data_IF_134672634408
#
_entry.id   IF_134672634408
#
_cell.length_a   1.000
_cell.length_b   1.000
_cell.length_c   1.000
_cell.angle_alpha   90.00
_cell.angle_beta   90.00
_cell.angle_gamma   90.00
#
_symmetry.space_group_name_H-M   'P 1'
#
loop_
_entity.id
_entity.type
_entity.pdbx_description
1 polymer ?
#
# COMPACT_ATOMS: atom_id res chain seq x y z
N UNK A 1 -14.41 11.92 23.99
CA UNK A 1 -13.31 10.53 24.60
C UNK A 1 -12.55 10.46 23.53
N UNK A 2 -11.33 10.60 23.44
CA UNK A 2 -10.58 9.89 22.35
C UNK A 2 -9.71 8.55 22.87
N UNK A 3 -10.23 8.07 21.73
CA UNK A 3 -9.83 6.51 22.30
C UNK A 3 -8.68 6.38 22.08
N UNK A 4 -8.07 5.30 23.45
CA UNK A 4 -6.56 4.90 23.08
C UNK A 4 -5.61 4.15 22.09
N UNK A 5 -4.84 4.43 22.08
CA UNK A 5 -4.21 4.16 20.57
C UNK A 5 -3.89 2.30 20.92
N UNK A 6 -4.05 1.73 21.87
CA UNK A 6 -4.12 0.62 21.93
C UNK A 6 -5.38 0.04 21.28
N UNK A 7 -6.91 0.86 21.49
CA UNK A 7 -8.14 0.46 20.89
C UNK A 7 -8.27 0.62 19.72
N UNK A 8 -7.35 1.96 19.27
CA UNK A 8 -7.86 1.87 17.58
C UNK A 8 -6.39 1.46 17.26
N UNK A 9 -5.74 0.37 17.24
CA UNK A 9 -4.92 -0.44 17.10
C UNK A 9 -5.52 -1.85 17.01
N UNK A 10 -5.99 -2.33 17.64
CA UNK A 10 -6.89 -3.41 17.94
C UNK A 10 -8.22 -2.97 17.03
N UNK A 11 -8.67 -2.46 16.82
CA UNK A 11 -9.90 -1.96 15.52
C UNK A 11 -9.60 -2.24 14.42
N UNK A 12 -8.10 -1.56 14.07
CA UNK A 12 -7.55 -1.80 12.75
C UNK A 12 -6.67 -2.78 12.46
N UNK A 13 -6.36 -4.03 13.57
CA UNK A 13 -5.91 -5.11 12.94
C UNK A 13 -7.17 -6.21 12.92
N UNK A 14 -8.40 -5.63 13.59
CA UNK A 14 -9.93 -6.61 13.37
C UNK A 14 -10.25 -6.19 11.65
N UNK A 15 -9.66 -5.06 11.46
CA UNK A 15 -10.75 -4.66 10.49
C UNK A 15 -9.83 -5.30 8.93
N UNK A 16 -8.70 -5.25 9.16
CA UNK A 16 -7.33 -5.49 8.13
C UNK A 16 -7.43 -7.31 8.23
N UNK A 17 -7.74 -7.69 9.17
CA UNK A 17 -8.19 -9.02 9.18
C UNK A 17 -9.30 -9.76 8.31
N UNK A 18 -10.49 -8.86 8.51
CA UNK A 18 -11.27 -9.30 8.19
C UNK A 18 -11.33 -9.05 6.48
N UNK A 19 -10.66 -7.95 6.15
CA UNK A 19 -10.46 -7.33 4.20
C UNK A 19 -9.11 -8.53 4.38
N UNK A 20 -8.56 -9.56 4.62
CA UNK A 20 -7.72 -9.74 4.21
C UNK A 20 -7.96 -11.42 4.32
N UNK A 21 -8.96 -11.82 4.22
CA UNK A 21 -9.39 -13.27 4.30
C UNK A 21 -9.59 -13.19 2.71
N UNK A 22 -8.83 -14.69 2.94
CA UNK A 22 -9.02 -15.60 1.45
C UNK A 22 -10.16 -15.06 0.26
N UNK A 23 -11.44 -14.98 0.58
CA UNK A 23 -12.37 -14.59 -0.18
C UNK A 23 -12.70 -13.76 -0.76
N UNK A 24 -11.76 -12.50 0.42
CA UNK A 24 -12.15 -10.83 -0.07
C UNK A 24 -10.96 -10.32 -1.22
N UNK A 25 -9.79 -11.39 -0.69
CA UNK A 25 -8.41 -11.35 -1.88
C UNK A 25 -8.77 -11.97 -3.28
N UNK A 26 -9.38 -12.84 -3.30
CA UNK A 26 -10.24 -13.72 -4.59
C UNK A 26 -10.94 -12.72 -5.08
N UNK A 27 -12.15 -11.88 -4.45
CA UNK A 27 -13.10 -10.92 -5.11
C UNK A 27 -12.26 -9.47 -5.41
N UNK A 28 -11.10 -9.07 -5.05
CA UNK A 28 -10.50 -8.22 -5.50
C UNK A 28 -9.94 -8.57 -6.97
N UNK A 29 -9.37 -10.26 -7.24
CA UNK A 29 -8.43 -10.30 -7.99
C UNK A 29 -9.71 -10.55 -9.27
N UNK A 30 -11.03 -10.75 -9.06
CA UNK A 30 -12.04 -10.85 -9.93
C UNK A 30 -12.91 -9.88 -10.50
N UNK A 31 -12.92 -8.40 -9.36
CA UNK A 31 -13.26 -6.89 -9.51
C UNK A 31 -12.14 -6.34 -10.44
N UNK A 32 -10.74 -6.79 -10.15
CA UNK A 32 -10.16 -6.23 -11.36
C UNK A 32 -9.52 -7.24 -12.60
N UNK A 33 -10.41 -7.94 -13.05
CA UNK A 33 -10.27 -9.00 -14.13
C UNK A 33 -8.82 -9.61 -14.18
N UNK A 34 -8.24 -10.08 -12.82
CA UNK A 34 -7.29 -10.97 -12.55
C UNK A 34 -7.40 -12.70 -12.10
N UNK A 35 -8.14 -13.28 -13.25
CA UNK A 35 -8.88 -14.11 -12.99
C UNK A 35 -7.75 -15.56 -13.64
N UNK A 36 -6.74 -15.40 -14.35
CA UNK A 36 -5.71 -16.65 -14.49
C UNK A 36 -4.45 -16.73 -13.40
N UNK A 37 -4.60 -16.86 -12.58
CA UNK A 37 -3.66 -17.76 -11.64
C UNK A 37 -3.41 -19.37 -11.92
N UNK A 38 -2.23 -19.89 -11.92
CA UNK A 38 -2.10 -21.42 -11.26
C UNK A 38 -2.32 -21.73 -9.82
N UNK A 39 -3.30 -22.61 -9.03
CA UNK A 39 -3.66 -23.20 -8.17
C UNK A 39 -2.29 -23.93 -7.19
N UNK A 40 -1.25 -23.09 -7.13
CA UNK A 40 0.01 -23.32 -6.90
C UNK A 40 0.20 -22.86 -4.94
N UNK A 41 1.25 -23.18 -4.64
CA UNK A 41 1.15 -22.69 -2.92
C UNK A 41 1.56 -20.80 -3.06
N UNK A 42 2.22 -20.25 -3.79
CA UNK A 42 1.95 -18.97 -3.99
C UNK A 42 1.07 -18.31 -5.07
N UNK A 43 -0.12 -18.78 -4.41
CA UNK A 43 -1.02 -18.21 -5.39
C UNK A 43 -1.79 -16.57 -4.45
N UNK A 44 -2.62 -15.47 -5.33
CA UNK A 44 -2.93 -14.46 -5.09
C UNK A 44 -3.00 -14.08 -3.50
N UNK A 45 -3.78 -14.78 -2.72
CA UNK A 45 -3.73 -14.92 -1.36
C UNK A 45 -2.48 -15.13 -0.70
N UNK A 46 -1.89 -16.16 -0.64
CA UNK A 46 -0.67 -16.37 0.05
C UNK A 46 0.07 -15.51 -0.21
N UNK A 47 0.00 -15.19 -2.01
CA UNK A 47 1.37 -13.60 -2.38
C UNK A 47 0.98 -12.37 -1.63
N UNK A 48 -0.36 -11.93 -1.51
CA UNK A 48 -0.37 -10.97 -0.58
C UNK A 48 0.03 -11.01 0.58
N UNK A 49 -0.61 -12.32 1.79
CA UNK A 49 -0.12 -12.39 2.85
C UNK A 49 1.25 -12.77 3.31
N UNK A 50 2.25 -13.32 2.45
CA UNK A 50 3.39 -13.25 2.33
C UNK A 50 4.36 -11.82 2.23
N UNK A 51 3.44 -11.00 1.26
CA UNK A 51 3.96 -9.55 1.38
C UNK A 51 3.98 -9.08 2.40
N UNK A 52 2.53 -8.84 2.83
CA UNK A 52 2.15 -8.46 4.41
C UNK A 52 3.17 -8.43 4.98
N UNK A 53 3.26 -10.00 5.49
CA UNK A 53 4.41 -10.19 6.12
C UNK A 53 5.71 -9.95 6.07
N UNK A 54 6.17 -9.68 4.99
CA UNK A 54 7.14 -8.68 4.74
C UNK A 54 7.26 -7.17 5.11
N UNK A 55 6.20 -6.60 5.04
CA UNK A 55 6.52 -5.50 5.46
C UNK A 55 6.54 -5.16 7.10
N UNK A 56 5.49 -6.00 7.59
CA UNK A 56 5.63 -6.13 9.21
C UNK A 56 6.51 -6.53 10.03
N UNK A 57 7.57 -7.24 8.89
CA UNK A 57 9.06 -7.73 9.46
C UNK A 57 9.82 -6.40 9.45
N UNK A 58 9.71 -5.05 9.05
CA UNK A 58 10.30 -4.32 8.82
C UNK A 58 11.49 -4.19 7.27
N UNK A 59 10.09 -4.76 6.05
CA UNK A 59 10.69 -5.15 4.99
C UNK A 59 12.21 -5.86 4.45
N UNK A 60 11.83 -7.19 5.73
CA UNK A 60 12.68 -7.60 5.18
C UNK A 60 13.08 -8.70 3.78
N UNK A 61 14.00 -9.13 3.55
CA UNK A 61 14.60 -9.13 2.87
C UNK A 61 13.45 -10.97 2.20
N UNK A 62 13.57 -11.39 1.01
CA UNK A 62 12.71 -12.39 0.52
C UNK A 62 13.17 -13.32 1.02
N UNK A 63 14.53 -13.84 1.58
CA UNK A 63 15.40 -14.94 1.79
C UNK A 63 14.87 -15.53 3.32
N UNK A 64 14.40 -15.07 4.28
CA UNK A 64 13.40 -15.02 5.17
C UNK A 64 12.55 -15.42 5.23
N UNK A 65 11.80 -15.07 4.58
CA UNK A 65 10.38 -14.89 4.28
C UNK A 65 9.69 -16.79 4.44
N UNK A 66 10.21 -17.67 3.98
CA UNK A 66 9.81 -19.00 3.91
C UNK A 66 9.66 -19.65 5.16
N UNK A 67 10.96 -19.38 5.61
CA UNK A 67 10.93 -19.27 7.40
C UNK A 67 10.16 -18.62 8.25
N UNK A 68 9.71 -17.43 7.82
CA UNK A 68 9.01 -16.62 8.72
C UNK A 68 7.71 -16.94 8.60
N UNK A 69 6.70 -17.33 7.89
CA UNK A 69 5.83 -17.92 6.90
C UNK A 69 5.14 -19.42 7.91
N UNK A 70 6.16 -20.02 7.85
CA UNK A 70 6.29 -21.55 7.69
C UNK A 70 6.00 -21.84 6.70
N UNK A 71 6.15 -21.78 5.09
CA UNK A 71 5.89 -22.34 4.24
C UNK A 71 7.14 -22.31 3.44
N UNK A 72 7.24 -23.75 2.43
CA UNK A 72 8.28 -24.33 1.43
C UNK A 72 8.16 -23.48 0.02
N UNK A 73 8.98 -22.03 -0.32
CA UNK A 73 9.43 -21.65 -1.17
C UNK A 73 10.86 -20.92 -1.85
N UNK A 74 10.91 -20.73 -2.38
CA UNK A 74 12.41 -20.11 -3.11
C UNK A 74 11.97 -18.10 -2.71
N UNK A 75 13.26 -17.39 -2.27
CA UNK A 75 12.62 -16.54 -2.50
C UNK A 75 13.03 -15.30 -3.89
N UNK A 76 13.14 -16.35 -4.90
CA UNK A 76 12.88 -16.08 -6.07
C UNK A 76 11.47 -16.18 -6.60
N UNK A 77 10.53 -17.24 -5.85
CA UNK A 77 9.18 -17.52 -6.01
C UNK A 77 8.63 -16.83 -5.44
N UNK A 78 8.66 -15.87 -4.79
CA UNK A 78 8.26 -14.85 -4.13
C UNK A 78 8.35 -13.45 -4.49
N UNK A 79 9.58 -13.40 -5.35
CA UNK A 79 9.56 -12.29 -6.46
C UNK A 79 8.92 -11.98 -7.30
N UNK A 80 8.85 -13.35 -8.08
CA UNK A 80 7.75 -13.82 -9.14
C UNK A 80 6.40 -13.78 -9.18
N UNK A 81 6.17 -14.12 -7.95
CA UNK A 81 4.67 -14.10 -7.77
C UNK A 81 3.95 -12.56 -7.69
N UNK A 82 5.18 -11.90 -6.63
CA UNK A 82 4.84 -10.63 -6.60
C UNK A 82 4.64 -9.84 -7.55
N UNK A 83 5.51 -9.88 -8.79
CA UNK A 83 5.48 -9.01 -9.83
C UNK A 83 4.32 -9.54 -11.02
N UNK A 84 3.78 -10.72 -10.40
CA UNK A 84 2.60 -11.32 -11.45
C UNK A 84 1.49 -11.17 -11.01
N UNK A 85 1.30 -10.77 -9.49
CA UNK A 85 -0.08 -9.75 -8.69
C UNK A 85 -0.30 -8.45 -9.09
N UNK A 86 -1.39 -8.20 -10.13
CA UNK A 86 -1.35 -6.53 -10.71
C UNK A 86 -1.42 -5.53 -9.18
N UNK A 87 -1.15 -4.84 -9.33
CA UNK A 87 -1.24 -3.50 -8.38
C UNK A 87 -2.35 -3.33 -7.83
N UNK A 88 -3.64 -3.24 -8.82
CA UNK A 88 -4.46 -2.85 -8.98
C UNK A 88 -5.03 -3.82 -7.70
N UNK A 89 -4.93 -4.92 -7.52
CA UNK A 89 -5.85 -5.82 -6.47
C UNK A 89 -5.37 -5.07 -5.11
N UNK A 90 -4.18 -4.70 -4.82
CA UNK A 90 -3.72 -3.85 -3.89
C UNK A 90 -3.97 -2.66 -3.33
N UNK A 91 -4.55 -1.86 -4.50
CA UNK A 91 -5.55 -0.73 -4.59
C UNK A 91 -6.79 -0.63 -4.27
N UNK A 92 -7.40 -1.66 -4.99
CA UNK A 92 -8.99 -2.67 -4.38
C UNK A 92 -9.13 -2.78 -2.83
N UNK A 93 -7.84 -3.18 -2.53
CA UNK A 93 -7.84 -3.56 -0.95
C UNK A 93 -7.94 -2.45 -0.20
N UNK A 94 -7.34 -1.65 -0.77
CA UNK A 94 -7.23 -0.39 0.14
C UNK A 94 -8.45 -0.01 0.42
N UNK A 95 -9.10 0.63 -0.80
CA UNK A 95 -10.66 1.34 -0.82
C UNK A 95 -11.04 0.38 0.19
N UNK A 96 -11.22 -0.63 -0.11
CA UNK A 96 -12.10 -1.67 0.51
C UNK A 96 -12.02 -1.23 2.13
N UNK A 97 -10.75 -1.24 2.38
CA UNK A 97 -10.46 -0.71 3.78
C UNK A 97 -11.45 0.45 3.75
N UNK A 98 -10.48 1.87 3.13
CA UNK A 98 -11.28 2.86 3.71
C UNK A 98 -12.44 3.29 3.75
N UNK A 99 -13.24 2.39 2.81
CA UNK A 99 -14.62 1.92 2.77
C UNK A 99 -15.38 1.42 4.13
N UNK A 100 -14.59 0.38 4.48
CA UNK A 100 -15.13 -0.76 5.98
C UNK A 100 -14.87 0.25 6.96
N UNK A 101 -14.08 1.07 7.03
CA UNK A 101 -13.78 1.87 7.93
C UNK A 101 -14.56 3.15 7.92
N UNK A 102 -15.60 3.81 7.10
CA UNK A 102 -16.00 4.82 6.68
C UNK A 102 -17.37 5.39 7.84
N UNK A 103 -18.10 4.03 8.62
CA UNK A 103 -18.91 4.24 9.74
C UNK A 103 -18.38 4.61 10.81
N UNK A 104 -16.75 3.89 11.39
CA UNK A 104 -15.82 4.94 12.67
C UNK A 104 -15.31 6.34 12.28
N UNK A 105 -15.31 6.18 10.91
CA UNK A 105 -14.84 7.78 10.52
C UNK A 105 -16.22 8.59 10.61
N UNK A 106 -17.34 8.54 10.70
CA UNK A 106 -18.27 9.05 10.23
C UNK A 106 -18.50 10.15 11.89
N UNK A 107 -17.96 9.26 12.72
CA UNK A 107 -18.24 9.95 14.68
C UNK A 107 -16.89 9.94 15.28
N UNK A 108 -15.82 9.72 14.75
CA UNK A 108 -14.81 10.04 15.45
C UNK A 108 -13.44 11.32 14.49
N UNK A 109 -13.00 12.17 15.31
CA UNK A 109 -12.58 13.48 14.09
C UNK A 109 -12.45 13.99 13.86
N UNK A 110 -13.96 14.77 14.08
CA UNK A 110 -14.74 15.60 13.34
C UNK A 110 -14.23 17.21 14.82
N UNK A 111 -13.49 17.95 13.92
CA UNK A 111 -13.56 18.89 15.08
C UNK A 111 -14.15 20.20 14.45
N UNK A 112 -15.13 20.43 15.64
CA UNK A 112 -16.25 22.02 15.84
C UNK A 112 -17.48 21.51 14.37
N UNK A 113 -17.74 20.10 14.00
CA UNK A 113 -18.85 19.57 12.95
C UNK A 113 -17.88 19.26 11.81
N UNK A 114 -16.85 19.42 11.47
CA UNK A 114 -16.54 19.23 10.10
C UNK A 114 -15.57 17.79 10.38
N UNK A 115 -15.44 16.66 8.96
CA UNK A 115 -14.43 15.72 9.30
C UNK A 115 -13.06 16.45 9.41
N UNK A 116 -12.35 16.31 9.61
CA UNK A 116 -10.74 16.45 9.85
C UNK A 116 -9.53 15.49 9.09
N UNK A 117 -8.63 15.85 7.96
CA UNK A 117 -8.10 15.03 7.49
C UNK A 117 -6.95 15.69 7.79
N UNK A 118 -5.61 15.15 8.07
CA UNK A 118 -4.41 15.71 7.85
C UNK A 118 -3.81 14.79 6.01
N UNK A 119 -2.99 16.01 5.51
CA UNK A 119 -2.08 15.79 4.68
C UNK A 119 -0.88 15.79 4.74
N UNK A 120 -0.31 14.52 4.29
CA UNK A 120 1.61 13.89 4.35
C UNK A 120 1.83 14.34 3.02
N UNK A 121 3.06 14.73 2.76
CA UNK A 121 3.82 14.53 1.72
C UNK A 121 5.54 13.89 1.76
N UNK A 122 5.72 13.14 0.89
CA UNK A 122 6.85 12.53 1.03
C UNK A 122 7.56 12.15 -0.35
N UNK A 123 8.89 12.39 -0.50
CA UNK A 123 9.16 11.64 -1.99
C UNK A 123 9.86 10.68 -1.40
N UNK A 124 9.56 9.20 -2.51
CA UNK A 124 9.98 7.92 -2.79
C UNK A 124 11.08 8.34 -3.97
N UNK A 125 12.54 7.48 -3.54
CA UNK A 125 13.21 7.25 -4.81
C UNK A 125 12.81 5.98 -5.40
N UNK A 126 13.07 6.21 -6.47
CA UNK A 126 13.02 5.05 -7.62
C UNK A 126 13.70 4.24 -8.14
N UNK A 127 13.74 2.87 -8.52
CA UNK A 127 14.54 2.45 -9.03
C UNK A 127 15.16 3.21 -10.53
N UNK A 128 16.70 3.62 -10.85
CA UNK A 128 17.01 4.03 -11.76
C UNK A 128 16.77 2.98 -12.81
N UNK A 129 15.84 3.13 -13.40
CA UNK A 129 15.43 2.72 -14.78
C UNK A 129 14.65 4.11 -16.18
N UNK A 130 14.70 3.88 -17.40
CA UNK A 130 14.42 4.62 -18.46
C UNK A 130 13.10 5.02 -18.57
N UNK A 131 12.60 4.54 -18.14
CA UNK A 131 10.78 3.62 -17.85
C UNK A 131 10.18 5.63 -16.49
N UNK A 132 10.90 5.03 -15.37
CA UNK A 132 10.92 5.65 -14.16
C UNK A 132 11.47 6.80 -14.56
N UNK A 133 12.81 7.31 -15.14
CA UNK A 133 13.45 8.63 -15.47
C UNK A 133 12.40 9.31 -16.33
N UNK A 134 11.78 8.76 -17.51
CA UNK A 134 10.96 9.59 -18.08
C UNK A 134 9.41 9.67 -17.34
N UNK A 135 9.11 9.28 -16.58
CA UNK A 135 7.51 9.20 -15.88
C UNK A 135 7.78 9.80 -14.40
N UNK A 136 8.91 10.12 -13.42
CA UNK A 136 9.03 10.43 -12.86
C UNK A 136 9.57 11.71 -12.46
N UNK A 137 11.04 11.82 -13.32
CA UNK A 137 12.33 13.08 -13.71
C UNK A 137 12.63 12.39 -12.12
N UNK A 138 14.04 13.62 -12.13
CA UNK A 138 15.02 13.89 -11.40
C UNK A 138 14.48 15.45 -10.63
N UNK A 139 15.04 15.44 -9.43
CA UNK A 139 15.28 16.32 -8.84
C UNK A 139 16.26 17.70 -9.63
N UNK A 140 15.46 18.97 -9.89
CA UNK A 140 16.62 19.96 -10.35
C UNK A 140 17.68 20.29 -9.86
N UNK A 141 17.79 19.59 -8.63
CA UNK A 141 19.47 20.03 -8.05
C UNK A 141 19.91 19.11 -8.28
N UNK A 142 19.91 17.95 -9.18
CA UNK A 142 21.31 16.78 -9.55
C UNK A 142 21.15 17.07 -11.17
N UNK A 143 21.95 16.82 -11.60
CA UNK A 143 22.93 16.96 -13.06
C UNK A 143 22.10 15.66 -13.37
N UNK A 144 21.77 16.25 -14.68
CA UNK A 144 21.15 15.11 -15.82
C UNK A 144 21.78 13.95 -16.27
N UNK A 145 21.09 12.77 -15.66
CA UNK A 145 21.79 11.08 -15.59
C UNK A 145 22.70 11.11 -14.40
N UNK A 146 22.54 11.92 -13.20
CA UNK A 146 23.23 11.55 -11.87
C UNK A 146 22.08 11.64 -11.19
N UNK A 147 21.78 10.16 -10.49
CA UNK A 147 19.98 9.90 -9.90
C UNK A 147 18.88 9.69 -9.82
N UNK A 148 18.10 9.22 -8.67
CA UNK A 148 17.41 7.99 -8.91
C UNK A 148 16.03 9.15 -9.08
N UNK A 149 15.51 8.46 -10.07
CA UNK A 149 13.54 9.49 -10.24
C UNK A 149 13.15 8.93 -8.96
N UNK A 150 11.75 10.48 -8.60
CA UNK A 150 11.61 10.68 -7.41
C UNK A 150 9.90 11.13 -7.59
N UNK A 151 9.39 10.14 -7.08
CA UNK A 151 7.66 10.52 -7.36
C UNK A 151 7.48 10.97 -5.89
N UNK A 152 6.60 11.47 -5.81
CA UNK A 152 5.90 12.30 -5.01
C UNK A 152 4.64 11.63 -4.46
N UNK A 153 4.94 11.34 -2.80
CA UNK A 153 3.38 10.43 -2.05
C UNK A 153 3.01 12.07 -1.31
N UNK A 154 1.56 11.49 -2.35
CA UNK A 154 0.08 12.30 -1.28
C UNK A 154 -0.60 11.27 -0.56
N UNK A 155 -0.73 11.26 0.81
CA UNK A 155 -1.70 10.43 1.84
C UNK A 155 -2.25 11.67 2.63
N UNK A 156 -3.45 11.35 2.55
CA UNK A 156 -4.96 11.49 3.61
C UNK A 156 -5.05 10.74 4.49
N UNK A 157 -5.27 10.88 5.60
CA UNK A 157 -5.20 10.57 6.79
C UNK A 157 -6.29 11.44 7.78
N UNK A 158 -7.60 10.40 7.71
CA UNK A 158 -8.42 11.00 8.48
C UNK A 158 -8.29 10.89 10.35
N UNK A 159 -8.20 12.19 10.67
CA UNK A 159 -7.44 12.63 11.77
C UNK A 159 -7.93 11.66 13.41
N UNK A 160 -9.00 11.56 13.48
CA UNK A 160 -9.68 10.86 14.43
C UNK A 160 -9.21 9.39 14.33
N UNK A 161 -8.79 8.46 13.24
CA UNK A 161 -8.58 7.33 13.26
C UNK A 161 -7.23 6.72 13.04
N UNK A 162 -6.61 7.86 12.04
CA UNK A 162 -5.26 7.79 12.12
C UNK A 162 -5.16 7.10 10.33
N UNK A 163 -6.93 6.19 10.03
CA UNK A 163 -6.20 5.83 8.86
C UNK A 163 -6.21 6.46 7.56
N UNK A 164 -5.09 5.77 6.44
CA UNK A 164 -5.09 6.38 5.29
C UNK A 164 -6.46 6.20 4.69
N UNK A 165 -7.35 7.58 3.78
CA UNK A 165 -7.97 7.18 3.33
C UNK A 165 -7.88 7.71 1.54
N UNK A 166 -6.95 8.12 1.54
CA UNK A 166 -6.61 8.37 -0.08
C UNK A 166 -4.64 8.21 -0.08
N UNK A 167 -4.66 7.91 -1.40
CA UNK A 167 -2.79 7.65 -1.47
C UNK A 167 -3.22 8.44 -2.76
N UNK A 168 -2.11 9.53 -3.35
CA UNK A 168 -1.52 9.98 -4.65
C UNK A 168 -0.32 9.92 -4.89
N UNK A 169 0.01 8.78 -6.17
CA UNK A 169 1.59 9.71 -6.35
C UNK A 169 1.39 10.07 -7.83
N UNK A 170 2.72 10.99 -7.53
CA UNK A 170 2.76 12.09 -8.51
C UNK A 170 4.27 12.23 -8.91
N UNK A 171 4.52 11.97 -10.37
CA UNK A 171 6.22 12.47 -10.51
C UNK A 171 6.16 13.78 -10.18
N UNK A 172 7.68 13.78 -10.09
CA UNK A 172 8.67 14.99 -9.43
C UNK A 172 8.49 16.08 -11.29
N UNK A 173 7.41 17.29 -10.83
CA UNK A 173 7.51 18.42 -11.82
C UNK A 173 8.53 18.89 -11.53
N UNK A 174 9.77 19.52 -12.87
CA UNK A 174 10.03 19.96 -12.93
C UNK A 174 9.89 21.76 -12.65
N UNK A 175 9.75 22.37 -12.19
CA UNK A 175 9.50 23.80 -11.85
C UNK A 175 8.08 23.82 -11.90
N UNK A 176 7.69 24.12 -10.35
CA UNK A 176 6.30 24.61 -10.47
C UNK A 176 5.10 23.46 -9.26
N UNK A 177 4.74 23.96 -8.49
CA UNK A 177 2.95 22.98 -8.01
C UNK A 177 2.15 23.14 -9.13
N UNK A 178 2.27 23.04 -9.85
CA UNK A 178 0.58 23.01 -10.26
C UNK A 178 -0.10 23.12 -9.30
N UNK A 179 -1.17 23.83 -8.64
CA UNK A 179 -2.22 23.86 -8.23
C UNK A 179 -3.28 23.60 -9.19
#
# INVERSE_FOLDING_TARGET
>A
MVPSVTTVLQRFKTDWAAQLQPDAIYAACQEVGYTSWRDRLLNPVTTVQVFLLQILHGHTACQPLPHLSGLRFSASASCQARSKLPLQVLVYLLERLGHSAQPALSEEGRWHGPRTFFVAGSGCSMPDTPVLQEECGQPAEQQPGCGFPVAHLLALFHAGTGLLTQLVVAPQVQGGVAV
#
